data_IF_701129518035
#
_entry.id   IF_701129518035
#
_cell.length_a   1.000
_cell.length_b   1.000
_cell.length_c   1.000
_cell.angle_alpha   90.00
_cell.angle_beta   90.00
_cell.angle_gamma   90.00
#
_symmetry.space_group_name_H-M   'P 1'
#
loop_
_entity.id
_entity.type
_entity.pdbx_description
1 polymer ?
#
# COMPACT_ATOMS: atom_id res chain seq x y z
N UNK A 1 -27.45 28.07 35.16
CA UNK A 1 -26.23 26.93 34.94
C UNK A 1 -26.93 25.31 34.99
N UNK A 2 -27.43 25.02 36.09
CA UNK A 2 -27.69 23.60 37.05
C UNK A 2 -28.63 22.87 36.09
N UNK A 3 -29.64 23.77 35.55
CA UNK A 3 -31.06 23.26 35.13
C UNK A 3 -30.44 22.56 33.60
N UNK A 4 -29.76 23.39 33.21
CA UNK A 4 -29.22 22.89 31.70
C UNK A 4 -28.57 21.99 31.03
N UNK A 5 -27.27 21.81 32.23
CA UNK A 5 -26.05 20.79 32.75
C UNK A 5 -27.44 19.58 33.05
N UNK A 6 -28.16 19.38 33.96
CA UNK A 6 -29.61 18.37 33.77
C UNK A 6 -29.93 17.93 32.90
N UNK A 7 -30.81 18.64 32.34
CA UNK A 7 -31.67 18.79 31.16
C UNK A 7 -30.31 17.79 30.15
N UNK A 8 -29.50 17.97 29.83
CA UNK A 8 -28.26 17.76 28.73
C UNK A 8 -27.89 16.48 29.26
N UNK A 9 -27.54 16.17 31.16
CA UNK A 9 -27.21 14.60 31.20
C UNK A 9 -28.42 13.68 30.98
N UNK A 10 -29.85 14.42 31.37
CA UNK A 10 -30.81 13.55 31.08
C UNK A 10 -31.14 12.91 29.86
N UNK A 11 -30.76 13.85 28.67
CA UNK A 11 -31.43 13.82 27.12
C UNK A 11 -30.36 12.68 27.20
N UNK A 12 -28.96 12.85 27.37
CA UNK A 12 -27.78 12.38 26.89
C UNK A 12 -27.99 10.27 27.85
N UNK A 13 -28.45 10.82 28.90
CA UNK A 13 -28.81 9.02 29.27
C UNK A 13 -30.09 8.49 28.77
N UNK A 14 -31.13 9.08 28.63
CA UNK A 14 -31.99 8.72 27.78
C UNK A 14 -31.33 8.29 26.01
N UNK A 15 -30.63 8.93 25.61
CA UNK A 15 -30.21 8.61 24.33
C UNK A 15 -29.58 7.06 24.43
N UNK A 16 -28.66 6.82 24.96
CA UNK A 16 -27.89 5.78 25.50
C UNK A 16 -28.74 5.07 25.93
N UNK A 17 -29.82 4.82 26.56
CA UNK A 17 -30.86 3.74 26.97
C UNK A 17 -31.39 2.83 25.75
N UNK A 18 -31.59 3.66 24.83
CA UNK A 18 -31.89 3.45 23.35
C UNK A 18 -30.99 2.90 22.72
N UNK A 19 -29.95 2.94 22.68
CA UNK A 19 -28.91 2.35 21.65
C UNK A 19 -28.90 1.29 21.76
N UNK A 20 -28.92 0.54 22.73
CA UNK A 20 -28.86 -1.39 22.58
C UNK A 20 -30.24 -1.93 22.09
N UNK A 21 -31.33 -1.35 21.97
CA UNK A 21 -32.43 -1.90 21.66
C UNK A 21 -32.59 -1.67 20.08
N UNK A 22 -31.85 -0.37 19.11
CA UNK A 22 -31.73 0.12 17.93
C UNK A 22 -30.34 -1.10 17.77
N UNK A 23 -29.76 -1.41 18.22
CA UNK A 23 -28.53 -2.40 17.75
C UNK A 23 -29.16 -3.51 17.67
N UNK A 24 -30.31 -4.16 18.65
CA UNK A 24 -30.46 -5.14 18.55
C UNK A 24 -31.10 -5.25 17.12
N UNK A 25 -32.42 -4.44 17.08
CA UNK A 25 -32.96 -4.30 15.70
C UNK A 25 -32.55 -4.29 14.49
N UNK A 26 -31.17 -3.58 14.54
CA UNK A 26 -30.21 -3.64 13.36
C UNK A 26 -29.70 -4.53 12.91
N UNK A 27 -29.98 -5.73 13.89
CA UNK A 27 -29.04 -6.71 13.61
C UNK A 27 -27.52 -7.05 13.58
N UNK A 28 -26.73 -6.05 14.36
CA UNK A 28 -25.92 -5.88 14.28
C UNK A 28 -24.94 -7.02 15.43
N UNK A 29 -25.95 -7.40 16.42
CA UNK A 29 -25.25 -8.44 17.19
C UNK A 29 -25.47 -10.37 16.12
N UNK A 30 -25.46 -10.32 15.34
CA UNK A 30 -26.16 -11.31 14.31
C UNK A 30 -24.47 -11.24 13.24
N UNK A 31 -24.31 -10.07 12.83
CA UNK A 31 -23.86 -9.60 11.45
C UNK A 31 -22.28 -9.80 11.60
N UNK A 32 -21.83 -10.38 13.09
CA UNK A 32 -20.18 -10.89 12.98
C UNK A 32 -20.18 -11.74 13.79
N UNK A 33 -20.31 -13.13 13.49
CA UNK A 33 -20.69 -14.46 13.81
C UNK A 33 -19.92 -15.20 14.47
N UNK A 34 -18.93 -14.47 15.31
CA UNK A 34 -18.01 -14.55 16.62
C UNK A 34 -18.34 -13.90 17.87
N UNK A 35 -19.40 -12.68 17.54
CA UNK A 35 -19.13 -11.59 19.18
C UNK A 35 -20.95 -12.20 19.15
N UNK A 36 -20.46 -12.37 20.70
CA UNK A 36 -21.94 -12.53 21.48
C UNK A 36 -22.49 -11.24 22.06
N UNK A 37 -24.18 -11.47 21.09
CA UNK A 37 -24.68 -9.90 21.33
C UNK A 37 -25.27 -9.58 22.57
N UNK A 38 -24.43 -9.93 24.02
CA UNK A 38 -24.86 -8.89 25.03
C UNK A 38 -23.58 -8.32 25.42
N UNK A 39 -22.21 -8.48 24.46
CA UNK A 39 -21.25 -7.44 24.85
C UNK A 39 -21.54 -5.68 24.46
N UNK A 40 -21.15 -5.08 25.57
CA UNK A 40 -21.34 -3.83 25.72
C UNK A 40 -20.74 -3.29 24.57
N UNK A 41 -19.52 -3.82 23.45
CA UNK A 41 -19.03 -3.22 22.30
C UNK A 41 -20.05 -3.39 21.61
N UNK A 42 -21.11 -4.92 21.26
CA UNK A 42 -22.30 -4.40 20.69
C UNK A 42 -23.67 -3.75 20.48
N UNK A 43 -23.87 -3.35 21.96
CA UNK A 43 -25.18 -3.29 22.67
C UNK A 43 -24.73 -1.50 22.32
N UNK A 44 -24.10 -1.13 22.96
CA UNK A 44 -23.65 0.53 22.80
C UNK A 44 -22.70 1.11 22.11
N UNK A 45 -23.04 0.03 20.64
CA UNK A 45 -21.95 0.65 18.75
C UNK A 45 -22.75 1.75 18.82
N UNK A 46 -21.99 3.45 18.57
CA UNK A 46 -22.52 4.13 17.77
C UNK A 46 -22.47 4.61 16.58
N UNK A 47 -22.04 3.47 15.98
CA UNK A 47 -21.77 3.41 14.09
C UNK A 47 -23.13 4.10 13.40
N UNK A 48 -24.17 3.45 13.61
CA UNK A 48 -25.73 4.32 12.90
C UNK A 48 -25.75 5.88 13.44
N UNK A 49 -25.49 6.30 14.40
CA UNK A 49 -25.42 7.55 14.87
C UNK A 49 -24.51 8.44 14.40
N UNK A 50 -23.48 7.76 14.29
CA UNK A 50 -22.28 8.68 13.25
C UNK A 50 -22.64 8.14 11.76
N UNK A 51 -23.18 7.12 10.95
CA UNK A 51 -23.26 7.44 10.08
C UNK A 51 -24.50 7.72 9.59
N UNK A 52 -25.29 8.70 10.26
CA UNK A 52 -26.56 10.09 10.38
C UNK A 52 -25.74 11.25 10.39
N UNK A 53 -24.80 11.66 11.34
CA UNK A 53 -24.01 12.62 11.49
C UNK A 53 -23.17 12.88 10.24
N UNK A 54 -22.27 11.51 9.84
CA UNK A 54 -21.15 11.57 9.05
C UNK A 54 -22.32 12.43 7.51
N UNK A 55 -23.56 11.95 7.61
CA UNK A 55 -24.96 12.02 5.87
C UNK A 55 -25.09 13.30 5.98
N UNK A 56 -25.46 13.91 7.24
CA UNK A 56 -25.66 15.26 7.47
C UNK A 56 -24.34 16.66 7.55
N UNK A 57 -23.22 16.34 7.73
CA UNK A 57 -22.45 17.00 7.75
C UNK A 57 -21.18 16.91 6.78
N UNK A 58 -21.21 15.68 6.14
CA UNK A 58 -20.30 15.44 4.57
C UNK A 58 -20.60 16.59 3.51
N UNK A 59 -22.10 17.07 2.72
CA UNK A 59 -22.53 17.77 1.76
C UNK A 59 -21.65 19.04 2.42
N UNK A 60 -21.26 19.03 3.40
CA UNK A 60 -20.48 20.88 4.26
C UNK A 60 -19.81 20.79 4.22
N UNK A 61 -18.86 19.78 3.88
CA UNK A 61 -17.36 19.88 4.22
C UNK A 61 -16.77 19.53 5.20
N UNK A 62 -17.56 19.04 6.35
CA UNK A 62 -16.96 19.01 7.54
C UNK A 62 -17.53 17.09 8.17
N UNK A 63 -15.79 16.49 8.15
CA UNK A 63 -15.26 15.12 8.67
C UNK A 63 -16.12 15.36 10.08
N UNK A 64 -16.79 14.37 10.07
CA UNK A 64 -16.91 13.56 11.77
C UNK A 64 -16.19 13.21 12.02
N UNK A 65 -14.60 12.37 11.65
CA UNK A 65 -13.60 11.98 12.01
C UNK A 65 -12.41 12.83 11.35
N UNK A 66 -12.45 13.57 11.61
CA UNK A 66 -10.90 14.65 10.59
C UNK A 66 -9.72 14.31 10.88
N UNK A 67 -9.31 13.67 12.08
CA UNK A 67 -8.12 12.65 12.29
C UNK A 67 -7.97 11.85 11.13
N UNK A 68 -8.81 11.09 10.75
CA UNK A 68 -8.91 9.77 9.87
C UNK A 68 -8.63 10.32 8.15
N UNK A 69 -9.89 11.13 8.12
CA UNK A 69 -10.64 11.68 6.44
C UNK A 69 -10.54 13.07 6.84
N UNK A 70 -10.07 13.50 6.01
CA UNK A 70 -10.25 15.10 5.28
C UNK A 70 -11.19 15.28 4.55
N UNK A 71 -12.52 16.23 4.18
CA UNK A 71 -13.30 16.28 3.46
C UNK A 71 -12.49 17.28 2.44
N UNK A 72 -12.44 17.01 1.05
CA UNK A 72 -12.38 18.25 -0.20
C UNK A 72 -13.26 18.16 -0.86
N UNK A 73 -12.95 19.31 -1.81
CA UNK A 73 -13.53 19.62 -2.85
C UNK A 73 -14.24 18.90 -3.29
N UNK A 74 -15.49 18.86 -4.65
CA UNK A 74 -16.35 17.81 -5.51
C UNK A 74 -16.25 16.75 -4.90
N UNK A 75 -16.34 16.73 -3.42
CA UNK A 75 -16.84 15.25 -2.39
C UNK A 75 -15.20 14.16 -2.51
N UNK A 76 -14.13 14.43 -2.93
CA UNK A 76 -12.77 14.13 -2.43
C UNK A 76 -12.56 13.58 -1.21
N UNK A 77 -12.24 12.93 -0.91
CA UNK A 77 -11.66 12.07 0.35
C UNK A 77 -10.13 11.88 0.31
N UNK A 78 -10.03 12.56 1.30
CA UNK A 78 -8.17 12.58 1.82
C UNK A 78 -7.99 12.09 3.56
N UNK A 79 -6.73 11.08 3.19
CA UNK A 79 -6.06 10.67 4.29
C UNK A 79 -6.24 12.01 5.43
N UNK A 80 -6.44 11.84 6.91
CA UNK A 80 -6.26 12.97 7.91
C UNK A 80 -5.11 12.43 8.44
N UNK A 81 -4.95 13.15 10.04
CA UNK A 81 -3.17 13.17 10.51
C UNK A 81 -3.03 11.86 10.82
N UNK A 82 -3.96 10.50 11.18
CA UNK A 82 -3.38 10.13 11.61
C UNK A 82 -2.51 8.64 10.74
N UNK A 83 -2.46 8.94 9.85
CA UNK A 83 -1.77 8.18 9.07
C UNK A 83 -0.50 8.75 8.21
N UNK A 84 0.22 9.29 9.04
CA UNK A 84 1.04 9.66 8.64
C UNK A 84 1.85 10.89 9.06
N UNK A 85 0.92 11.98 9.01
CA UNK A 85 0.41 13.39 9.30
C UNK A 85 0.55 14.02 8.18
N UNK A 86 -0.48 12.98 7.22
CA UNK A 86 -0.97 13.39 5.58
C UNK A 86 -1.11 15.29 5.21
N UNK A 87 -1.69 15.66 5.84
CA UNK A 87 -2.27 17.18 5.65
C UNK A 87 -0.58 17.92 6.26
N UNK A 88 -0.25 17.80 7.11
CA UNK A 88 0.56 18.60 8.19
C UNK A 88 1.78 18.41 7.30
N UNK A 89 2.41 17.16 6.95
CA UNK A 89 3.56 16.85 6.25
C UNK A 89 3.46 17.15 4.97
N UNK A 90 2.53 17.05 4.27
CA UNK A 90 2.06 18.16 2.82
C UNK A 90 2.17 19.16 3.03
N UNK A 91 1.76 20.28 4.16
CA UNK A 91 1.72 21.91 3.92
C UNK A 91 3.04 21.86 4.41
N UNK A 92 3.73 21.58 5.14
CA UNK A 92 5.06 21.67 5.60
C UNK A 92 6.32 22.09 4.96
N UNK A 93 6.11 21.21 3.64
CA UNK A 93 7.35 20.85 3.20
C UNK A 93 8.94 20.13 3.68
N UNK A 94 9.46 20.32 2.98
CA UNK A 94 11.49 19.67 3.63
C UNK A 94 11.40 20.27 5.16
N UNK A 95 11.67 19.30 5.70
CA UNK A 95 12.42 20.22 7.27
C UNK A 95 13.95 19.32 7.20
N UNK A 96 14.69 19.69 7.75
CA UNK A 96 16.35 19.03 8.53
C UNK A 96 15.75 17.91 8.85
N UNK A 97 14.67 17.84 9.64
CA UNK A 97 14.64 15.98 9.97
C UNK A 97 14.32 15.20 8.42
N UNK A 98 13.95 15.56 7.71
CA UNK A 98 13.58 14.26 6.65
C UNK A 98 14.98 14.61 5.89
N UNK A 99 15.70 15.43 5.92
CA UNK A 99 17.36 15.35 4.77
C UNK A 99 18.05 14.55 5.23
N UNK A 100 17.82 14.34 7.05
CA UNK A 100 18.71 13.56 7.78
C UNK A 100 17.81 11.93 7.47
N UNK A 101 16.57 11.63 7.61
CA UNK A 101 16.16 11.01 7.59
C UNK A 101 16.47 10.14 5.87
N UNK A 102 16.25 10.90 4.73
CA UNK A 102 16.26 10.57 3.69
C UNK A 102 17.70 9.94 3.59
N UNK A 103 18.87 10.49 3.96
CA UNK A 103 20.25 9.92 3.84
C UNK A 103 20.27 9.07 5.12
N UNK A 104 19.82 8.54 6.00
CA UNK A 104 19.77 7.06 6.37
C UNK A 104 19.38 6.42 5.65
N UNK A 105 18.20 6.16 4.94
CA UNK A 105 17.40 5.67 4.09
C UNK A 105 18.13 5.35 2.61
N UNK A 106 19.01 6.49 2.08
CA UNK A 106 19.51 6.08 0.68
C UNK A 106 20.68 5.58 1.04
N UNK A 107 21.40 5.56 2.13
CA UNK A 107 22.46 4.66 2.79
C UNK A 107 21.85 3.13 3.00
N UNK A 108 20.51 3.03 3.16
CA UNK A 108 20.38 1.85 3.96
C UNK A 108 20.01 1.26 2.31
N UNK A 109 19.35 1.95 1.46
CA UNK A 109 18.76 1.28 -0.25
C UNK A 109 20.17 0.54 -0.87
N UNK A 110 21.07 1.56 -1.11
CA UNK A 110 22.29 1.38 -1.22
C UNK A 110 23.19 0.15 -0.93
N UNK A 111 22.81 -0.31 0.26
CA UNK A 111 23.64 -1.37 0.95
C UNK A 111 22.89 -2.60 0.54
N UNK A 112 21.26 -2.47 0.90
CA UNK A 112 20.40 -3.54 -0.07
C UNK A 112 20.95 -4.09 -1.35
N UNK A 113 20.59 -3.10 -2.08
CA UNK A 113 21.28 -2.62 -3.36
C UNK A 113 22.99 -3.78 -3.67
N UNK A 114 23.35 -3.28 -2.97
CA UNK A 114 24.90 -4.26 -3.16
C UNK A 114 24.71 -5.55 -2.37
N UNK A 115 23.97 -5.90 -1.48
CA UNK A 115 23.78 -7.21 -1.02
C UNK A 115 22.93 -8.22 -2.29
N UNK A 116 22.15 -6.81 -2.36
CA UNK A 116 21.08 -8.25 -3.22
C UNK A 116 21.72 -8.78 -4.62
N UNK A 117 22.87 -7.63 -5.10
CA UNK A 117 23.78 -8.11 -6.04
C UNK A 117 24.75 -9.55 -5.75
N UNK A 118 25.16 -9.24 -5.05
CA UNK A 118 26.09 -10.14 -4.31
C UNK A 118 25.62 -11.21 -4.31
N UNK A 119 24.49 -11.53 -4.14
CA UNK A 119 23.15 -13.09 -3.97
C UNK A 119 22.87 -13.17 -5.30
N UNK A 120 23.21 -12.78 -6.47
CA UNK A 120 22.81 -12.95 -8.16
C UNK A 120 20.88 -11.94 -8.07
N UNK A 121 20.91 -10.93 -7.45
CA UNK A 121 19.83 -10.41 -7.70
C UNK A 121 20.38 -9.40 -8.81
N UNK A 122 19.66 -9.15 -10.22
CA UNK A 122 19.90 -8.55 -11.38
C UNK A 122 19.40 -6.95 -11.10
N UNK A 123 18.45 -6.92 -10.67
CA UNK A 123 17.88 -5.76 -10.23
C UNK A 123 17.23 -5.39 -9.12
N UNK A 124 17.31 -4.34 -8.40
CA UNK A 124 16.80 -4.03 -7.37
C UNK A 124 15.81 -2.46 -7.73
N UNK A 125 14.85 -2.29 -7.30
CA UNK A 125 13.90 -1.18 -7.14
C UNK A 125 12.48 -1.09 -6.53
N UNK A 126 12.46 0.35 -6.02
CA UNK A 126 11.96 0.74 -5.28
C UNK A 126 10.27 1.30 -5.71
N UNK A 127 9.25 1.25 -6.01
CA UNK A 127 8.91 2.02 -6.68
C UNK A 127 7.75 2.98 -5.75
N UNK A 128 7.47 3.92 -5.85
CA UNK A 128 6.84 5.07 -5.50
C UNK A 128 5.23 5.02 -5.96
N UNK A 129 4.17 4.71 -4.78
CA UNK A 129 3.30 5.10 -4.94
C UNK A 129 2.77 6.47 -4.29
N UNK A 130 2.30 6.94 -4.80
CA UNK A 130 2.21 8.82 -4.86
C UNK A 130 0.82 8.37 -4.05
N UNK A 131 0.67 9.78 -2.84
CA UNK A 131 -0.53 10.06 -2.11
C UNK A 131 -1.29 10.82 -2.66
N UNK A 132 -2.82 10.74 -3.25
CA UNK A 132 -3.91 11.16 -3.88
C UNK A 132 -3.78 12.61 -3.73
N UNK A 133 -3.37 13.33 -2.72
CA UNK A 133 -3.00 14.46 -2.58
C UNK A 133 -1.83 14.54 -3.71
N UNK A 134 -0.73 14.08 -4.13
CA UNK A 134 0.53 14.50 -4.70
C UNK A 134 -0.12 14.69 -6.02
N UNK A 135 -0.87 14.40 -6.07
CA UNK A 135 -2.00 13.80 -7.83
C UNK A 135 -2.72 14.45 -8.32
N UNK A 136 -3.74 15.00 -6.99
CA UNK A 136 -4.99 15.91 -6.97
C UNK A 136 -5.10 16.42 -5.90
N UNK A 137 -3.80 17.51 -6.02
CA UNK A 137 -4.22 18.91 -5.31
C UNK A 137 -5.19 19.61 -5.30
N UNK A 138 -5.76 19.74 -6.55
CA UNK A 138 -6.85 20.61 -6.74
C UNK A 138 -7.81 20.31 -6.31
N UNK A 139 -8.73 19.22 -5.61
CA UNK A 139 -9.71 18.92 -4.74
C UNK A 139 -9.10 18.75 -3.46
N UNK A 140 -8.07 19.40 -2.91
CA UNK A 140 -7.71 19.70 -1.74
C UNK A 140 -8.54 21.02 -0.95
N UNK A 141 -8.96 21.40 -0.26
CA UNK A 141 -8.78 22.71 1.02
C UNK A 141 -7.75 23.68 0.03
N UNK A 142 -8.01 24.71 0.17
CA UNK A 142 -6.62 25.87 0.05
C UNK A 142 -5.92 25.78 1.18
N UNK A 143 -6.64 25.84 2.24
CA UNK A 143 -5.82 25.61 3.26
C UNK A 143 -4.69 24.47 3.47
N UNK A 144 -5.17 23.53 2.68
CA UNK A 144 -4.31 22.27 2.75
C UNK A 144 -3.47 21.45 1.73
N UNK A 145 -2.99 23.07 0.80
CA UNK A 145 -2.41 22.22 -0.42
C UNK A 145 -0.51 22.00 -0.03
N UNK A 146 -0.54 21.27 -0.74
CA UNK A 146 0.89 20.76 -0.44
C UNK A 146 1.77 21.85 -0.61
N UNK A 147 3.03 21.93 0.05
CA UNK A 147 4.29 23.02 0.14
C UNK A 147 4.89 22.24 -1.70
N UNK A 148 5.63 22.99 -2.65
CA UNK A 148 6.46 22.69 -3.66
C UNK A 148 7.53 22.27 -3.77
N UNK A 149 7.82 21.55 -2.68
CA UNK A 149 8.86 21.01 -2.20
C UNK A 149 8.81 20.12 -1.27
N UNK A 150 8.39 18.59 -1.27
CA UNK A 150 7.98 17.68 -0.56
C UNK A 150 9.00 17.15 0.23
N UNK A 151 9.37 16.05 1.21
CA UNK A 151 9.74 15.38 1.98
C UNK A 151 9.88 14.24 1.05
N UNK A 152 9.42 13.80 0.20
CA UNK A 152 9.82 12.56 -1.00
C UNK A 152 10.79 13.38 -2.34
N UNK A 153 10.29 14.73 -2.18
CA UNK A 153 11.71 15.07 -3.11
C UNK A 153 12.98 15.06 -2.40
N UNK A 154 13.15 15.51 -1.14
CA UNK A 154 13.87 14.98 0.12
C UNK A 154 14.57 13.60 -0.17
N UNK A 155 13.52 12.63 -0.37
CA UNK A 155 14.24 11.06 0.10
C UNK A 155 14.37 11.16 -1.51
N UNK A 156 14.28 11.54 -2.60
CA UNK A 156 14.96 11.18 -3.84
C UNK A 156 15.86 11.76 -4.38
N UNK A 157 16.32 13.11 -3.91
CA UNK A 157 17.76 13.65 -4.08
C UNK A 157 18.74 13.12 -3.08
N UNK A 158 18.50 12.24 -2.29
CA UNK A 158 19.39 11.55 -1.01
C UNK A 158 19.53 10.03 -1.37
N UNK A 159 18.75 9.34 -2.08
CA UNK A 159 18.67 8.10 -2.69
C UNK A 159 19.74 7.69 -4.37
N UNK A 160 20.60 6.56 -4.39
CA UNK A 160 21.60 6.48 -5.88
C UNK A 160 20.13 6.38 -6.50
N UNK A 161 20.48 7.15 -7.99
CA UNK A 161 19.76 7.33 -9.06
C UNK A 161 19.57 5.72 -9.75
N UNK A 162 18.27 6.01 -9.85
CA UNK A 162 17.41 4.44 -10.44
C UNK A 162 16.85 3.73 -9.18
N UNK A 163 17.30 3.70 -8.18
CA UNK A 163 17.42 2.73 -7.18
C UNK A 163 15.24 3.13 -7.07
N UNK A 164 15.16 4.20 -7.05
CA UNK A 164 13.85 4.47 -6.49
C UNK A 164 12.89 5.35 -7.88
N UNK A 165 12.02 4.82 -8.30
CA UNK A 165 10.86 5.01 -9.36
C UNK A 165 9.61 6.42 -8.85
N UNK A 166 9.87 7.14 -9.11
CA UNK A 166 9.24 8.10 -8.90
C UNK A 166 7.75 8.19 -10.15
N UNK A 167 6.81 7.96 -10.01
CA UNK A 167 5.86 7.70 -10.75
C UNK A 167 4.68 9.01 -10.80
N UNK A 168 5.03 9.79 -10.10
CA UNK A 168 4.41 11.31 -10.04
C UNK A 168 4.11 12.03 -10.91
N UNK A 169 5.09 11.88 -11.60
CA UNK A 169 5.09 12.68 -13.45
C UNK A 169 4.75 11.64 -14.13
N UNK A 170 4.31 10.77 -14.33
CA UNK A 170 3.58 9.57 -15.61
C UNK A 170 2.04 9.66 -14.75
N UNK A 171 2.05 9.79 -13.63
CA UNK A 171 -0.08 9.91 -13.19
C UNK A 171 -0.46 11.36 -13.44
N UNK A 172 0.47 12.21 -13.19
CA UNK A 172 0.13 14.07 -13.69
C UNK A 172 -0.24 13.96 -15.14
N UNK A 173 0.75 13.44 -16.18
CA UNK A 173 0.73 13.42 -17.50
C UNK A 173 -0.45 12.62 -17.84
N UNK A 174 -0.86 11.63 -17.43
CA UNK A 174 -2.12 10.33 -17.42
C UNK A 174 -3.38 11.08 -17.07
N UNK A 175 -3.15 12.33 -16.09
CA UNK A 175 -4.35 13.11 -15.82
C UNK A 175 -4.98 13.38 -17.05
N UNK A 176 -4.62 14.07 -17.37
CA UNK A 176 -4.44 15.09 -18.72
C UNK A 176 -4.61 14.26 -19.72
N UNK A 177 -4.70 13.14 -19.84
CA UNK A 177 -4.61 11.64 -21.30
C UNK A 177 -6.08 11.28 -21.04
N UNK A 178 -6.57 10.97 -19.77
CA UNK A 178 -7.95 10.10 -19.63
C UNK A 178 -8.79 10.86 -19.09
N UNK A 179 -9.87 10.77 -19.41
CA UNK A 179 -10.89 11.18 -18.69
C UNK A 179 -11.51 10.71 -17.46
N UNK A 180 -11.09 9.87 -17.18
CA UNK A 180 -11.23 9.34 -15.78
C UNK A 180 -10.21 9.49 -15.12
N UNK A 181 -10.83 8.95 -13.72
CA UNK A 181 -9.44 9.62 -12.35
C UNK A 181 -8.89 8.43 -12.42
N UNK A 182 -7.52 8.79 -11.84
CA UNK A 182 -6.33 7.43 -11.61
C UNK A 182 -6.64 7.24 -10.43
N UNK A 183 -7.37 7.86 -9.25
CA UNK A 183 -7.74 7.13 -8.10
C UNK A 183 -9.10 6.87 -7.99
N UNK A 184 -9.81 6.57 -6.43
CA UNK A 184 -10.86 6.48 -6.47
C UNK A 184 -11.30 7.82 -5.27
N UNK A 185 -12.60 8.52 -5.67
CA UNK A 185 -12.90 9.71 -4.90
C UNK A 185 -12.70 9.65 -3.19
N UNK A 186 -13.61 8.48 -2.91
CA UNK A 186 -13.49 7.95 -1.22
C UNK A 186 -12.72 6.81 -0.81
N UNK A 187 -11.71 6.08 -1.30
CA UNK A 187 -10.62 5.67 -1.26
C UNK A 187 -8.99 6.30 -0.77
N UNK A 188 -8.20 5.57 -0.05
CA UNK A 188 -6.88 6.26 -0.31
C UNK A 188 -5.85 5.87 -1.85
N UNK A 189 -6.69 4.82 -2.51
CA UNK A 189 -5.46 3.78 -3.33
C UNK A 189 -5.97 4.82 -5.04
N UNK A 190 -4.86 4.69 -5.68
CA UNK A 190 -5.25 4.26 -7.20
C UNK A 190 -6.68 3.37 -7.76
N UNK A 191 -6.97 3.76 -8.59
CA UNK A 191 -7.80 2.22 -9.71
C UNK A 191 -6.77 1.51 -10.23
N UNK A 192 -7.92 0.75 -11.05
CA UNK A 192 -6.68 -0.32 -11.60
C UNK A 192 -5.67 1.00 -13.03
N UNK A 193 -6.71 1.80 -13.23
CA UNK A 193 -5.90 2.76 -14.27
C UNK A 193 -4.65 3.42 -14.06
N UNK A 194 -4.89 3.92 -12.45
CA UNK A 194 -3.93 4.50 -12.02
C UNK A 194 -2.99 3.19 -12.19
N UNK A 195 -3.22 2.16 -11.16
CA UNK A 195 -2.25 1.34 -11.51
C UNK A 195 -1.07 1.07 -12.33
N UNK A 196 -1.78 0.73 -13.70
CA UNK A 196 -1.49 0.52 -15.11
C UNK A 196 -0.80 1.68 -15.56
N UNK A 197 -1.08 3.14 -15.16
CA UNK A 197 0.04 3.96 -15.09
C UNK A 197 1.47 4.06 -14.73
N UNK A 198 1.20 3.89 -13.16
CA UNK A 198 2.12 3.64 -12.92
C UNK A 198 3.41 2.28 -12.56
N UNK A 199 2.69 0.81 -12.71
CA UNK A 199 3.53 -0.07 -13.74
C UNK A 199 3.95 0.52 -14.95
N UNK A 200 3.38 1.25 -15.83
CA UNK A 200 3.95 1.46 -16.77
C UNK A 200 5.28 2.39 -17.06
N UNK A 201 5.07 3.15 -15.95
CA UNK A 201 6.60 4.14 -15.51
C UNK A 201 7.01 2.88 -15.15
N UNK A 202 6.91 1.89 -14.18
CA UNK A 202 7.59 1.68 -13.64
C UNK A 202 8.71 0.20 -14.43
N UNK A 203 7.75 -0.38 -15.55
CA UNK A 203 8.64 -1.29 -16.33
C UNK A 203 9.58 -0.26 -17.50
N UNK A 204 9.14 0.68 -17.75
CA UNK A 204 9.90 1.80 -18.71
C UNK A 204 11.70 2.03 -18.13
N UNK A 205 11.47 1.97 -16.69
CA UNK A 205 12.69 2.08 -16.03
C UNK A 205 13.89 1.21 -15.75
N UNK A 206 12.58 0.02 -15.72
CA UNK A 206 13.57 -1.56 -15.59
C UNK A 206 14.56 -1.72 -16.82
N UNK A 207 13.16 -1.45 -18.19
CA UNK A 207 13.66 -1.42 -18.98
C UNK A 207 14.88 -0.91 -20.07
N UNK A 208 14.97 -0.31 -19.01
CA UNK A 208 16.83 0.75 -19.93
C UNK A 208 17.90 0.07 -19.61
N UNK A 209 17.77 -1.23 -17.94
CA UNK A 209 18.99 -2.06 -17.71
C UNK A 209 18.48 -3.60 -18.15
N UNK A 210 16.95 -3.85 -18.30
CA UNK A 210 16.90 -5.10 -18.32
C UNK A 210 16.37 -5.07 -20.12
N UNK A 211 17.24 -5.39 -20.47
CA UNK A 211 16.65 -5.12 -22.11
C UNK A 211 16.34 -6.34 -22.85
N UNK A 212 16.33 -8.04 -21.99
CA UNK A 212 16.13 -8.98 -22.83
C UNK A 212 14.39 -8.96 -21.65
N UNK A 213 13.42 -8.48 -21.10
CA UNK A 213 12.22 -8.47 -20.87
C UNK A 213 11.08 -8.12 -21.84
N UNK A 214 9.91 -8.79 -21.77
CA UNK A 214 9.30 -8.37 -22.62
C UNK A 214 7.83 -7.89 -21.74
N UNK A 215 7.66 -6.77 -22.11
CA UNK A 215 6.03 -5.96 -21.30
C UNK A 215 5.20 -5.50 -21.94
N UNK A 216 4.20 -5.20 -21.11
CA UNK A 216 3.29 -5.19 -21.75
C UNK A 216 3.15 -3.88 -22.64
N UNK A 217 2.49 -3.24 -23.45
CA UNK A 217 2.44 -2.08 -24.16
C UNK A 217 0.75 -1.89 -23.89
N UNK A 218 1.10 -0.41 -24.67
CA UNK A 218 -0.54 0.24 -24.80
C UNK A 218 -1.32 -0.52 -25.13
N UNK A 219 -1.23 -1.29 -26.18
CA UNK A 219 -2.01 -2.01 -26.95
C UNK A 219 -2.38 -3.74 -26.25
N UNK A 220 -1.56 -3.59 -25.12
CA UNK A 220 -2.52 -4.92 -24.17
C UNK A 220 -2.85 -4.54 -23.43
N UNK A 221 -3.27 -3.16 -23.33
CA UNK A 221 -4.00 -2.78 -21.53
C UNK A 221 -5.11 -1.78 -22.37
N UNK A 222 -6.37 -1.99 -22.12
CA UNK A 222 -7.18 -1.25 -22.24
C UNK A 222 -8.69 -0.92 -21.40
N UNK A 223 -8.82 0.11 -21.43
CA UNK A 223 -10.20 0.89 -20.83
C UNK A 223 -11.50 -0.32 -21.22
N UNK A 224 -12.36 -1.25 -20.40
CA UNK A 224 -12.72 -1.73 -21.22
C UNK A 224 -14.49 -1.56 -20.77
N UNK A 225 -14.71 -0.61 -19.33
CA UNK A 225 -15.88 -0.19 -19.40
C UNK A 225 -15.49 0.55 -17.32
N UNK A 226 -16.62 1.60 -17.80
CA UNK A 226 -16.90 2.16 -16.30
C UNK A 226 -17.77 1.35 -15.49
N UNK A 227 -17.45 0.96 -14.51
CA UNK A 227 -18.23 0.33 -13.05
C UNK A 227 -19.08 1.51 -12.29
N UNK A 228 -19.72 1.00 -11.17
CA UNK A 228 -20.39 1.34 -10.15
C UNK A 228 -19.88 0.59 -8.93
N UNK A 229 -19.07 1.27 -8.31
CA UNK A 229 -18.54 0.52 -6.51
C UNK A 229 -19.01 1.54 -5.62
N UNK A 230 -19.50 0.47 -4.41
CA UNK A 230 -19.01 1.27 -3.08
C UNK A 230 -18.07 2.27 -2.67
N UNK A 231 -17.98 3.28 -2.05
CA UNK A 231 -17.31 3.71 -1.44
C UNK A 231 -15.98 3.04 -1.04
N UNK A 232 -14.84 3.40 -0.71
CA UNK A 232 -13.65 3.31 -0.50
C UNK A 232 -13.21 2.96 1.15
N UNK A 233 -12.05 2.99 2.05
CA UNK A 233 -11.83 2.60 2.63
C UNK A 233 -11.39 4.06 3.94
N UNK A 234 -11.91 5.11 3.23
CA UNK A 234 -12.01 6.44 3.37
C UNK A 234 -13.66 6.59 3.78
N UNK A 235 -14.43 6.56 2.63
CA UNK A 235 -16.18 6.53 2.94
C UNK A 235 -16.27 5.32 4.04
N UNK A 236 -15.48 4.42 4.25
CA UNK A 236 -15.79 3.51 5.53
C UNK A 236 -15.36 4.20 7.12
N UNK A 237 -14.44 4.70 7.23
CA UNK A 237 -14.11 5.77 8.43
C UNK A 237 -14.99 6.74 8.47
N UNK A 238 -16.00 7.19 7.36
CA UNK A 238 -16.84 8.26 8.06
C UNK A 238 -18.24 7.41 8.17
N UNK A 239 -18.24 6.03 7.80
CA UNK A 239 -19.75 5.10 8.23
C UNK A 239 -20.51 5.43 6.43
N UNK A 240 -20.10 5.65 5.73
CA UNK A 240 -20.81 6.14 4.64
C UNK A 240 -20.65 5.45 3.39
N UNK A 241 -19.94 4.72 3.78
CA UNK A 241 -19.11 2.83 2.66
C UNK A 241 -20.84 2.75 1.60
N UNK A 242 -21.51 2.13 2.00
CA UNK A 242 -23.20 1.78 1.57
C UNK A 242 -23.42 2.91 0.87
N UNK A 243 -23.32 4.48 1.45
CA UNK A 243 -23.92 5.13 0.89
C UNK A 243 -23.32 6.22 -0.59
N UNK A 244 -21.48 6.04 0.07
CA UNK A 244 -20.83 7.39 -1.23
C UNK A 244 -20.79 5.79 -2.09
N UNK A 245 -20.32 6.60 -3.74
CA UNK A 245 -20.01 5.87 -4.82
C UNK A 245 -18.78 5.85 -5.24
N UNK A 246 -17.97 4.95 -5.84
CA UNK A 246 -16.93 5.12 -6.50
C UNK A 246 -16.71 4.79 -8.13
N UNK A 247 -16.85 5.56 -9.24
CA UNK A 247 -16.16 5.04 -10.35
C UNK A 247 -15.48 4.19 -10.54
N UNK A 248 -15.77 2.40 -10.58
CA UNK A 248 -14.53 1.32 -11.16
C UNK A 248 -14.27 1.71 -12.49
N UNK A 249 -12.95 1.59 -12.56
CA UNK A 249 -12.75 1.81 -14.53
C UNK A 249 -11.90 0.04 -14.62
N UNK A 250 -12.55 -0.34 -15.26
CA UNK A 250 -12.27 -1.79 -15.60
C UNK A 250 -11.56 -1.91 -16.72
N UNK A 251 -10.52 -2.15 -16.50
CA UNK A 251 -9.04 -2.66 -17.08
C UNK A 251 -8.88 -4.37 -17.24
N UNK A 252 -9.00 -4.10 -18.89
CA UNK A 252 -8.79 -5.23 -19.40
C UNK A 252 -7.12 -5.30 -20.20
N UNK A 253 -6.42 -6.84 -19.47
CA UNK A 253 -5.33 -6.98 -20.06
C UNK A 253 -5.71 -8.09 -21.47
N UNK A 254 -5.30 -7.89 -22.65
CA UNK A 254 -5.59 -8.52 -23.81
C UNK A 254 -4.22 -9.12 -23.69
N UNK A 255 -4.27 -10.40 -23.95
CA UNK A 255 -3.14 -11.63 -24.23
C UNK A 255 -4.04 -12.62 -25.25
N UNK A 256 -2.92 -13.33 -25.89
CA UNK A 256 -3.09 -14.08 -26.71
C UNK A 256 -3.92 -15.43 -25.77
N UNK A 257 -2.79 -16.10 -24.65
CA UNK A 257 -3.07 -16.91 -23.85
C UNK A 257 -3.87 -16.30 -22.23
N UNK A 258 -4.89 -17.19 -21.94
CA UNK A 258 -5.25 -16.89 -20.88
C UNK A 258 -3.88 -16.34 -19.64
N UNK A 259 -4.54 -15.69 -18.88
CA UNK A 259 -3.79 -15.05 -17.50
C UNK A 259 -4.02 -16.11 -16.34
N UNK A 260 -4.24 -17.49 -16.47
CA UNK A 260 -4.63 -18.36 -15.20
C UNK A 260 -3.30 -17.98 -14.35
N UNK A 261 -3.75 -17.73 -13.01
CA UNK A 261 -3.08 -17.57 -11.48
C UNK A 261 -3.31 -18.69 -10.86
N UNK A 262 -2.01 -19.50 -9.96
CA UNK A 262 -2.22 -20.14 -8.77
C UNK A 262 -1.57 -19.57 -7.56
N UNK A 263 -2.04 -19.39 -6.32
CA UNK A 263 -1.55 -18.60 -5.10
C UNK A 263 -1.39 -19.89 -4.25
N UNK A 264 -0.51 -20.02 -3.61
CA UNK A 264 0.21 -20.67 -2.55
C UNK A 264 0.75 -20.07 -1.40
N UNK A 265 0.28 -20.25 0.00
CA UNK A 265 1.31 -19.78 0.99
C UNK A 265 2.02 -20.72 0.72
N UNK A 266 3.51 -19.74 0.71
CA UNK A 266 5.06 -19.85 0.50
C UNK A 266 5.85 -21.26 1.87
N UNK A 267 5.23 -21.11 2.99
CA UNK A 267 5.81 -21.63 3.77
C UNK A 267 5.56 -23.16 3.91
N UNK A 268 3.80 -23.42 3.56
CA UNK A 268 3.13 -24.64 3.78
C UNK A 268 2.99 -25.27 2.05
N UNK A 269 3.83 -24.52 1.33
CA UNK A 269 3.26 -25.14 0.04
C UNK A 269 1.80 -25.66 -0.41
N UNK A 270 0.64 -24.78 0.80
CA UNK A 270 -0.72 -24.47 0.10
C UNK A 270 -1.46 -23.78 -0.90
N UNK A 271 -2.00 -24.60 -1.93
CA UNK A 271 -2.60 -23.82 -2.51
C UNK A 271 -3.92 -23.27 -1.81
N UNK A 272 -3.75 -21.99 -1.76
CA UNK A 272 -5.43 -21.19 -1.42
C UNK A 272 -6.07 -20.64 -2.67
N UNK A 273 -5.56 -20.45 -3.60
CA UNK A 273 -6.22 -20.14 -4.63
C UNK A 273 -6.01 -20.38 -6.27
N UNK A 274 -6.63 -20.61 -6.99
CA UNK A 274 -5.97 -21.03 -8.58
C UNK A 274 -7.47 -20.32 -9.65
N UNK A 275 -7.37 -19.83 -10.27
CA UNK A 275 -8.23 -18.97 -11.46
C UNK A 275 -8.38 -17.81 -11.86
N UNK A 276 -7.77 -17.53 -12.80
CA UNK A 276 -7.73 -15.90 -13.36
C UNK A 276 -7.05 -15.13 -13.23
N UNK A 277 -6.90 -13.52 -13.41
CA UNK A 277 -5.87 -12.97 -12.99
C UNK A 277 -6.64 -11.99 -12.08
N UNK A 278 -6.70 -12.73 -10.62
CA UNK A 278 -7.12 -11.48 -9.87
C UNK A 278 -6.55 -10.49 -9.40
N UNK A 279 -7.21 -9.12 -8.58
CA UNK A 279 -6.22 -8.50 -7.75
C UNK A 279 -6.21 -9.21 -6.32
N UNK A 280 -4.74 -8.66 -5.98
CA UNK A 280 -4.26 -10.02 -4.72
C UNK A 280 -3.87 -9.04 -4.14
N UNK A 281 -4.91 -8.52 -2.38
CA UNK A 281 -4.72 -8.47 -1.26
C UNK A 281 -3.57 -8.51 -0.64
N UNK A 282 -2.70 -7.32 0.17
CA UNK A 282 -1.33 -7.50 0.61
C UNK A 282 -1.50 -8.45 1.28
N UNK A 283 -0.33 -9.40 1.86
CA UNK A 283 0.11 -10.64 2.41
C UNK A 283 0.47 -10.49 3.32
N UNK A 284 0.24 -10.21 4.43
CA UNK A 284 1.16 -11.00 5.73
C UNK A 284 2.16 -11.49 6.27
N UNK A 285 1.89 -12.80 5.15
CA UNK A 285 2.68 -13.78 5.44
C UNK A 285 3.53 -14.30 3.59
N UNK A 286 4.08 -14.64 3.47
CA UNK A 286 4.71 -15.12 2.08
C UNK A 286 3.95 -15.28 1.21
N UNK A 287 3.62 -15.17 -0.04
CA UNK A 287 2.62 -15.67 -0.70
C UNK A 287 3.24 -15.85 -2.14
N UNK A 288 3.49 -17.02 -2.25
CA UNK A 288 3.66 -17.60 -4.09
C UNK A 288 2.55 -17.02 -4.96
N UNK A 289 2.61 -16.37 -6.27
CA UNK A 289 1.74 -16.47 -6.88
C UNK A 289 2.05 -17.35 -8.26
N UNK A 290 1.93 -18.21 -9.34
CA UNK A 290 2.36 -18.38 -10.17
C UNK A 290 1.61 -17.85 -11.12
N UNK A 291 1.97 -17.75 -12.66
CA UNK A 291 1.06 -17.49 -13.50
C UNK A 291 1.75 -18.26 -14.76
N UNK A 292 1.32 -19.23 -15.56
CA UNK A 292 1.91 -19.97 -16.56
C UNK A 292 2.07 -19.57 -17.86
N UNK A 293 1.48 -18.45 -18.14
CA UNK A 293 1.76 -17.99 -19.61
C UNK A 293 2.26 -16.05 -19.43
N UNK A 294 2.58 -15.75 -18.26
CA UNK A 294 3.91 -14.86 -18.32
C UNK A 294 4.34 -14.14 -19.43
N UNK A 295 4.65 -12.99 -19.56
CA UNK A 295 5.68 -12.53 -20.46
C UNK A 295 7.09 -12.81 -20.49
N UNK A 296 7.73 -13.05 -18.93
CA UNK A 296 8.96 -13.51 -18.61
C UNK A 296 8.64 -14.85 -17.94
N UNK A 297 9.87 -15.80 -17.72
CA UNK A 297 9.86 -16.91 -17.45
C UNK A 297 11.15 -16.39 -15.82
N UNK A 298 9.93 -15.67 -14.97
CA UNK A 298 11.40 -14.49 -13.87
C UNK A 298 10.48 -14.58 -12.63
N UNK A 299 11.76 -14.72 -11.85
CA UNK A 299 10.99 -15.05 -10.53
C UNK A 299 10.96 -13.42 -9.60
N UNK A 300 10.55 -13.13 -8.91
CA UNK A 300 10.11 -11.62 -8.36
C UNK A 300 9.86 -11.68 -6.68
N UNK A 301 11.08 -11.33 -6.24
CA UNK A 301 10.61 -11.15 -4.75
C UNK A 301 10.19 -10.01 -4.44
N UNK A 302 8.67 -9.49 -4.58
CA UNK A 302 7.70 -8.36 -4.56
C UNK A 302 7.45 -8.01 -3.08
N UNK A 303 8.16 -6.66 -2.73
CA UNK A 303 7.77 -6.17 -0.93
C UNK A 303 6.28 -5.44 -1.53
N UNK A 304 5.46 -5.03 -0.50
CA UNK A 304 4.82 -4.22 -1.43
C UNK A 304 3.50 -4.21 0.06
N UNK A 305 2.78 -2.93 -0.23
CA UNK A 305 1.76 -2.26 0.65
C UNK A 305 0.24 -2.60 -0.01
N UNK A 306 -0.69 -1.99 0.43
CA UNK A 306 -2.12 -2.13 -0.41
C UNK A 306 -1.70 -1.80 -2.15
N UNK A 307 -0.99 -0.58 -2.06
CA UNK A 307 -1.01 0.29 -3.44
C UNK A 307 -0.87 -0.79 -4.78
N UNK A 308 -0.23 -1.71 -4.57
CA UNK A 308 -0.44 -2.52 -6.20
C UNK A 308 -1.39 -4.07 -5.88
N UNK A 309 -1.78 -3.94 -5.03
CA UNK A 309 -3.13 -4.65 -5.00
C UNK A 309 -3.71 -4.93 -6.59
N UNK A 310 -3.81 -3.29 -7.01
CA UNK A 310 -4.70 -3.42 -8.39
C UNK A 310 -3.78 -3.42 -9.69
N UNK A 311 -2.03 -3.19 -9.19
CA UNK A 311 -1.39 -3.68 -10.24
C UNK A 311 -0.66 -5.55 -9.91
N UNK A 312 -1.21 -6.41 -8.96
CA UNK A 312 -1.10 -7.79 -8.90
C UNK A 312 -1.50 -8.25 -10.58
N UNK A 313 -2.85 -8.03 -11.34
CA UNK A 313 -3.02 -8.68 -12.88
C UNK A 313 -1.85 -8.27 -13.61
N UNK A 314 -1.19 -6.63 -13.28
CA UNK A 314 -0.06 -6.43 -14.45
C UNK A 314 1.22 -6.91 -14.36
N UNK A 315 1.41 -7.36 -12.85
CA UNK A 315 2.66 -8.27 -12.31
C UNK A 315 2.63 -9.70 -12.96
N UNK A 316 1.63 -10.34 -12.61
CA UNK A 316 1.26 -12.05 -13.28
C UNK A 316 1.29 -11.79 -14.72
N UNK A 317 0.61 -11.02 -15.58
CA UNK A 317 0.64 -10.95 -16.72
C UNK A 317 2.33 -10.77 -17.24
N UNK A 318 3.05 -10.47 -16.13
CA UNK A 318 4.43 -9.66 -16.90
C UNK A 318 5.60 -10.95 -16.43
N UNK A 319 5.60 -11.40 -14.76
CA UNK A 319 6.15 -12.40 -14.61
C UNK A 319 5.71 -14.06 -14.46
N UNK A 320 6.26 -14.91 -14.54
CA UNK A 320 5.68 -16.37 -14.03
C UNK A 320 5.83 -16.45 -12.99
N UNK A 321 6.22 -16.02 -12.16
CA UNK A 321 6.58 -16.02 -10.13
C UNK A 321 6.90 -14.76 -9.38
N UNK A 322 5.81 -14.69 -8.79
CA UNK A 322 6.20 -13.63 -7.74
C UNK A 322 6.10 -14.11 -6.50
N UNK A 323 6.52 -13.90 -5.57
CA UNK A 323 6.78 -14.27 -4.12
C UNK A 323 6.48 -12.66 -3.24
N UNK A 324 5.26 -12.82 -2.70
CA UNK A 324 4.80 -11.74 -2.44
C UNK A 324 4.77 -11.22 -1.03
N UNK A 325 5.18 -10.40 -0.33
CA UNK A 325 5.15 -10.12 1.52
C UNK A 325 4.67 -8.38 1.78
N UNK A 326 3.98 -8.02 2.76
CA UNK A 326 3.83 -6.92 3.38
C UNK A 326 5.47 -6.24 3.53
N UNK A 327 5.72 -5.22 2.75
CA UNK A 327 7.32 -4.92 3.24
C UNK A 327 7.33 -4.65 5.00
N UNK A 328 6.27 -4.72 5.52
CA UNK A 328 6.21 -3.98 7.28
C UNK A 328 6.82 -5.87 7.40
N UNK A 329 6.01 -6.95 7.16
CA UNK A 329 6.39 -7.92 8.03
C UNK A 329 7.63 -8.54 7.46
N UNK A 330 8.33 -7.90 6.38
CA UNK A 330 9.45 -8.19 5.96
C UNK A 330 10.81 -7.55 6.46
N UNK A 331 11.00 -7.98 7.49
CA UNK A 331 12.17 -7.11 8.84
C UNK A 331 13.42 -7.75 7.68
N UNK A 332 14.74 -7.05 7.73
CA UNK A 332 16.07 -7.69 7.39
C UNK A 332 16.50 -8.95 7.25
N UNK A 333 16.19 -9.30 8.61
CA UNK A 333 16.83 -11.04 8.43
C UNK A 333 15.46 -11.94 7.80
N UNK A 334 14.56 -11.95 7.67
CA UNK A 334 13.57 -12.64 6.95
C UNK A 334 13.68 -12.16 5.36
N UNK A 335 13.67 -10.68 5.32
CA UNK A 335 13.94 -9.91 3.61
C UNK A 335 15.49 -11.37 3.42
N UNK A 336 16.04 -11.02 3.72
CA UNK A 336 17.40 -11.89 3.47
C UNK A 336 17.29 -13.49 3.25
N UNK A 337 16.31 -13.93 4.74
CA UNK A 337 15.85 -15.36 4.50
C UNK A 337 14.79 -15.69 2.89
N UNK A 338 14.70 -14.62 3.10
CA UNK A 338 13.92 -14.94 1.88
C UNK A 338 14.43 -15.08 0.50
N UNK A 339 15.16 -14.10 0.04
CA UNK A 339 16.21 -13.85 -0.82
C UNK A 339 17.05 -15.29 -0.91
N UNK A 340 17.53 -15.86 -0.12
CA UNK A 340 18.46 -17.09 -0.32
C UNK A 340 17.61 -18.70 -0.19
N UNK A 341 16.22 -18.03 -0.32
CA UNK A 341 15.41 -19.57 -0.23
C UNK A 341 14.68 -19.32 -1.36
N UNK A 342 14.23 -18.46 -1.74
CA UNK A 342 13.91 -17.91 -2.64
C UNK A 342 14.80 -17.51 -4.38
N UNK A 343 15.47 -17.60 -4.35
CA UNK A 343 16.43 -16.84 -5.21
C UNK A 343 16.36 -16.17 -5.84
N UNK A 344 15.41 -15.27 -5.64
CA UNK A 344 14.62 -14.52 -7.63
C UNK A 344 15.73 -13.67 -8.04
N UNK A 345 15.43 -13.69 -9.59
CA UNK A 345 16.07 -12.95 -10.34
C UNK A 345 15.87 -11.35 -10.29
N UNK A 346 15.06 -10.56 -9.85
CA UNK A 346 14.43 -9.73 -9.38
C UNK A 346 13.78 -9.27 -8.12
N UNK A 347 14.17 -8.33 -7.31
CA UNK A 347 13.53 -7.68 -6.08
C UNK A 347 12.88 -5.93 -6.42
N UNK A 348 11.56 -6.61 -6.31
CA UNK A 348 11.24 -4.61 -6.55
C UNK A 348 10.51 -4.59 -5.16
N UNK A 349 10.19 -3.34 -4.60
CA UNK A 349 9.74 -2.75 -3.60
C UNK A 349 7.96 -1.80 -4.20
N UNK A 350 7.34 -1.89 -3.86
CA UNK A 350 5.94 -1.07 -4.25
C UNK A 350 5.62 -0.49 -2.39
N UNK A 351 5.68 0.92 -2.87
CA UNK A 351 5.44 1.63 -1.54
C UNK A 351 4.57 3.03 -1.41
N UNK A 352 3.66 3.07 -0.62
CA UNK A 352 3.09 4.88 -0.93
C UNK A 352 4.02 5.42 -0.03
N UNK A 353 4.31 6.53 -0.58
CA UNK A 353 5.33 7.90 -0.95
C UNK A 353 5.55 8.06 0.95
N UNK A 354 4.39 7.83 1.39
CA UNK A 354 4.57 8.55 2.85
C UNK A 354 5.29 7.39 3.61
N UNK A 355 5.02 6.18 3.18
CA UNK A 355 5.59 5.21 3.48
C UNK A 355 7.00 4.86 3.36
N UNK A 356 7.43 5.22 2.20
CA UNK A 356 8.90 5.35 1.94
C UNK A 356 9.74 5.83 2.76
N UNK A 357 9.19 6.71 3.13
CA UNK A 357 10.12 8.19 3.99
C UNK A 357 10.21 7.25 5.52
N UNK A 358 9.81 6.13 5.93
CA UNK A 358 9.52 5.87 7.10
C UNK A 358 10.58 4.57 7.53
N UNK A 359 11.46 5.30 9.16
CA UNK A 359 12.23 4.57 9.85
C UNK A 359 13.01 3.31 9.12
N UNK A 360 12.05 2.20 8.90
CA UNK A 360 12.43 1.31 8.11
C UNK A 360 12.99 0.79 7.20
N UNK A 361 12.39 1.78 6.38
CA UNK A 361 13.77 1.79 4.85
C UNK A 361 14.83 2.21 5.75
N UNK A 362 15.40 3.06 6.60
CA UNK A 362 16.85 2.49 7.14
C UNK A 362 17.30 1.65 7.82
N UNK A 363 16.71 0.56 7.68
CA UNK A 363 17.48 -0.73 8.38
C UNK A 363 18.91 -1.09 7.06
N UNK A 364 19.25 -1.85 7.30
CA UNK A 364 20.82 -2.52 7.13
C UNK A 364 20.78 -4.35 6.41
N UNK A 365 21.36 -4.51 5.63
CA UNK A 365 20.84 -5.81 5.46
C UNK A 365 21.74 -6.67 6.69
N UNK A 366 21.41 -7.72 7.09
CA UNK A 366 22.36 -8.60 7.81
C UNK A 366 23.97 -8.57 7.04
N UNK A 367 24.93 -8.49 8.34
CA UNK A 367 26.14 -9.17 7.76
C UNK A 367 26.53 -10.10 7.03
N UNK A 368 27.01 -9.99 6.03
CA UNK A 368 27.73 -11.44 5.21
C UNK A 368 28.84 -11.96 5.88
N UNK A 369 28.45 -13.18 6.66
CA UNK A 369 29.09 -14.04 6.99
C UNK A 369 29.66 -14.40 6.01
N UNK A 370 30.93 -14.77 5.12
CA UNK A 370 31.77 -15.32 4.40
C UNK A 370 31.76 -16.91 4.95
N UNK A 371 31.31 -17.81 4.43
CA UNK A 371 31.03 -19.19 4.44
C UNK A 371 32.65 -19.73 4.08
N UNK A 372 33.48 -19.28 5.34
CA UNK A 372 34.68 -19.96 5.30
C UNK A 372 34.34 -21.39 6.13
N UNK A 373 34.84 -22.08 5.56
CA UNK A 373 35.72 -23.62 5.95
C UNK A 373 35.90 -23.45 6.79
N UNK A 374 34.87 -24.22 8.31
CA UNK A 374 36.03 -24.35 9.77
C UNK A 374 36.66 -25.20 9.51
N UNK A 375 38.19 -25.06 8.31
CA UNK A 375 38.64 -26.35 9.17
C UNK A 375 39.21 -26.20 10.66
N UNK A 376 39.12 -27.28 11.22
CA UNK A 376 39.55 -27.91 12.17
C UNK A 376 41.01 -27.15 13.06
N UNK A 377 40.16 -26.50 14.45
CA UNK A 377 41.41 -26.20 14.84
C UNK A 377 41.40 -27.17 16.13
N UNK A 378 42.30 -28.61 15.56
CA UNK A 378 42.68 -29.76 16.79
C UNK A 378 44.09 -29.47 16.63
N UNK A 379 44.57 -29.54 17.67
CA UNK A 379 46.33 -29.23 18.33
C UNK A 379 46.45 -27.68 18.33
N UNK A 380 46.71 -26.99 19.74
CA UNK A 380 47.78 -27.00 20.28
C UNK A 380 47.49 -26.94 21.93
N UNK A 381 47.16 -27.66 22.68
CA UNK A 381 47.55 -27.92 24.12
C UNK A 381 48.60 -29.50 24.64
N UNK A 382 49.72 -29.02 24.53
CA UNK A 382 50.33 -29.79 25.44
C UNK A 382 51.99 -29.16 25.74
N UNK A 383 52.12 -28.74 27.07
CA UNK A 383 52.96 -28.87 27.97
C UNK A 383 53.62 -27.47 27.83
N UNK A 384 53.46 -27.01 29.50
CA UNK A 384 54.69 -26.97 30.14
C UNK A 384 54.10 -26.52 31.88
N UNK A 385 54.76 -27.61 32.54
CA UNK A 385 54.27 -27.71 34.19
C UNK A 385 55.84 -27.72 34.45
N UNK A 386 56.04 -26.41 35.16
CA UNK A 386 57.35 -26.09 36.04
C UNK A 386 57.83 -25.31 34.67
#
# INVERSE_FOLDING_TARGET
MKKRVFMFVWVALLALAVVPAINLNLGNGQKKGEQEWWRASVLYNFDFASAFLSRFFYPHGISTNPDQVLIGKDDWLYLGEKYGNTITAGRRGATVEDAEVARIIGHATESWSQWLNLKGVSTFRVMLGPDKGSIYPEFLPDWAQPASASATDTLLANVSQGLYVDTRTALRTAKSRFSESLYYKTDTHWNSLGAWVAFHAFQAEIARTEAGLNWLTEQDVRISGIGDRQGGDLAKFLRLKETLRDNEVVVDIISKLPIETEQYDFETGRLKHSGGNPEIHTAQRPLLVKSKNALNQKRILWLRDSFGTAMAPFMAATFSETLQLHYDAAHPETFARLVDIYKPDYVFITVVERGARRKRFGSLPPLMFSSGKTETSEAISRSVSF
#
